data_IF_888016657557
#
_entry.id   IF_888016657557
#
_cell.length_a   1.000
_cell.length_b   1.000
_cell.length_c   1.000
_cell.angle_alpha   90.00
_cell.angle_beta   90.00
_cell.angle_gamma   90.00
#
_symmetry.space_group_name_H-M   'P 1'
#
loop_
_entity.id
_entity.type
_entity.pdbx_description
1 polymer ?
#
# COMPACT_ATOMS: atom_id res chain seq x y z
N UNK A 1 -2.19 9.68 20.78
CA UNK A 1 -1.02 9.62 19.76
C UNK A 1 -0.94 10.55 18.52
N UNK A 2 0.62 11.33 18.43
CA UNK A 2 0.92 12.29 18.21
C UNK A 2 0.39 12.34 16.48
N UNK A 3 -0.19 13.46 15.61
CA UNK A 3 -0.97 13.54 14.58
C UNK A 3 0.30 13.25 13.28
N UNK A 4 0.20 12.07 12.56
CA UNK A 4 1.19 12.42 11.45
C UNK A 4 1.17 13.34 10.74
N UNK A 5 2.64 14.23 10.65
CA UNK A 5 2.52 15.65 9.83
C UNK A 5 2.52 15.09 8.52
N UNK A 6 3.34 13.65 8.14
CA UNK A 6 3.13 13.43 7.02
C UNK A 6 1.82 13.13 6.33
N UNK A 7 1.08 12.49 7.14
CA UNK A 7 -0.29 12.24 6.94
C UNK A 7 -1.16 13.72 6.64
N UNK A 8 -0.92 14.51 7.36
CA UNK A 8 -1.39 15.83 6.99
C UNK A 8 -1.38 16.86 5.98
N UNK A 9 0.30 16.64 5.80
CA UNK A 9 0.73 17.65 4.23
C UNK A 9 0.04 16.35 3.15
N UNK A 10 -0.35 15.49 3.27
CA UNK A 10 -0.63 14.82 2.17
C UNK A 10 -2.22 15.07 1.91
N UNK A 11 -3.54 15.17 3.33
CA UNK A 11 -4.24 15.28 3.08
C UNK A 11 -4.50 15.73 2.19
N UNK A 12 -4.66 17.54 2.06
CA UNK A 12 -4.88 18.86 1.18
C UNK A 12 -4.33 18.34 -0.29
N UNK A 13 -3.98 17.45 -0.71
CA UNK A 13 -3.38 16.94 -1.79
C UNK A 13 -4.98 16.12 -2.74
N UNK A 14 -5.67 15.77 -1.99
CA UNK A 14 -6.57 15.20 -2.59
C UNK A 14 -7.87 15.94 -2.40
N UNK A 15 -8.17 16.88 -3.93
CA UNK A 15 -8.46 17.73 -4.18
C UNK A 15 -9.48 17.33 -5.21
N UNK A 16 -11.30 17.02 -5.57
CA UNK A 16 -11.57 16.78 -5.80
C UNK A 16 -11.65 17.35 -7.67
N UNK A 17 -12.00 16.67 -8.63
CA UNK A 17 -11.22 17.15 -10.06
C UNK A 17 -9.62 17.61 -9.96
N UNK A 18 -9.16 17.79 -8.97
CA UNK A 18 -7.67 18.10 -9.53
C UNK A 18 -6.41 16.53 -9.30
N UNK A 19 -6.12 16.51 -10.44
CA UNK A 19 -5.61 14.99 -10.50
C UNK A 19 -4.37 15.09 -9.95
N UNK A 20 -3.86 14.22 -8.96
CA UNK A 20 -2.81 13.81 -8.24
C UNK A 20 -2.11 12.84 -8.84
N UNK A 21 -0.94 12.60 -9.18
CA UNK A 21 -0.01 11.42 -9.95
C UNK A 21 1.03 11.06 -8.56
N UNK A 22 0.77 9.79 -8.12
CA UNK A 22 1.64 9.15 -7.75
C UNK A 22 2.60 8.04 -8.39
N UNK A 23 3.87 8.65 -8.57
CA UNK A 23 4.77 7.23 -9.45
C UNK A 23 5.05 6.28 -8.26
N UNK A 24 4.76 4.92 -8.53
CA UNK A 24 5.03 4.09 -7.99
C UNK A 24 6.75 3.71 -7.66
N UNK A 25 7.29 3.87 -6.88
CA UNK A 25 8.88 3.41 -6.09
C UNK A 25 9.42 2.45 -5.69
N UNK A 26 10.19 2.04 -5.91
CA UNK A 26 10.69 0.86 -5.35
C UNK A 26 11.90 0.59 -4.77
N UNK A 27 12.64 1.65 -4.76
CA UNK A 27 13.90 1.56 -4.33
C UNK A 27 14.65 2.75 -4.63
N UNK A 28 15.83 3.32 -4.33
CA UNK A 28 16.45 4.95 -3.86
C UNK A 28 16.76 5.52 -5.34
N UNK A 29 16.91 4.39 -6.64
CA UNK A 29 16.98 4.95 -7.64
C UNK A 29 15.74 5.38 -8.45
N UNK A 30 15.30 4.91 -7.99
CA UNK A 30 13.58 5.24 -9.27
C UNK A 30 12.99 6.27 -8.11
N UNK A 31 12.97 6.50 -7.07
CA UNK A 31 12.84 7.34 -5.77
C UNK A 31 14.10 8.55 -6.95
N UNK A 32 15.20 8.77 -7.12
CA UNK A 32 15.83 9.49 -7.69
C UNK A 32 15.60 10.36 -8.97
N UNK A 33 15.18 9.10 -9.67
CA UNK A 33 14.56 9.72 -10.99
C UNK A 33 13.67 10.24 -10.71
N UNK A 34 12.46 9.55 -10.17
CA UNK A 34 11.47 10.55 -9.78
C UNK A 34 11.09 12.06 -9.31
N UNK A 35 12.01 11.93 -8.61
CA UNK A 35 12.48 13.69 -7.64
C UNK A 35 12.97 14.23 -8.58
N UNK A 36 13.89 13.75 -9.68
CA UNK A 36 14.73 14.35 -10.43
C UNK A 36 13.71 15.19 -11.66
N UNK A 37 12.76 14.45 -11.95
CA UNK A 37 11.52 15.00 -12.76
C UNK A 37 10.71 16.59 -12.74
N UNK A 38 10.80 16.76 -10.93
CA UNK A 38 10.54 18.05 -10.24
C UNK A 38 11.54 18.77 -10.61
N UNK A 39 11.12 20.27 -11.40
CA UNK A 39 11.58 21.25 -11.10
C UNK A 39 11.21 22.87 -10.26
N UNK A 40 11.57 23.62 -10.48
CA UNK A 40 11.19 24.77 -10.44
C UNK A 40 9.51 25.46 -10.90
N UNK A 41 10.07 25.15 -12.50
CA UNK A 41 9.00 25.36 -13.03
C UNK A 41 7.62 24.49 -13.10
N UNK A 42 8.01 23.34 -13.07
CA UNK A 42 7.21 22.26 -12.82
C UNK A 42 7.19 20.93 -11.54
N UNK A 43 6.15 20.67 -10.92
CA UNK A 43 6.37 19.84 -9.69
C UNK A 43 5.22 18.44 -10.17
N UNK A 44 4.99 17.67 -11.00
CA UNK A 44 4.13 16.62 -11.23
C UNK A 44 3.80 15.98 -10.16
N UNK A 45 4.85 15.45 -9.41
CA UNK A 45 4.93 14.38 -8.17
C UNK A 45 5.03 14.92 -6.89
N UNK A 46 4.18 15.15 -6.67
CA UNK A 46 3.90 15.81 -5.27
C UNK A 46 3.92 14.86 -3.70
N UNK A 47 4.37 13.85 -4.28
CA UNK A 47 3.76 12.20 -3.61
C UNK A 47 4.53 11.05 -3.84
N UNK A 48 4.21 10.26 -3.64
CA UNK A 48 4.97 8.70 -3.80
C UNK A 48 3.88 7.75 -3.74
N UNK A 49 3.95 7.06 -4.12
CA UNK A 49 3.80 5.05 -3.64
C UNK A 49 4.43 4.33 -4.22
N UNK A 50 4.25 3.75 -3.53
CA UNK A 50 5.46 2.03 -3.36
C UNK A 50 4.77 1.22 -4.41
N UNK A 51 5.11 0.72 -5.34
CA UNK A 51 4.87 -0.51 -5.94
C UNK A 51 5.63 -1.90 -5.77
N UNK A 52 4.19 -2.18 -4.42
CA UNK A 52 4.88 -3.58 -4.15
C UNK A 52 5.16 -4.77 -4.80
N UNK A 53 4.40 -5.06 -5.90
CA UNK A 53 4.12 -6.19 -6.74
C UNK A 53 5.72 -5.91 -7.87
N UNK A 54 6.15 -5.17 -8.21
CA UNK A 54 7.23 -4.68 -9.10
C UNK A 54 8.50 -5.06 -8.55
N UNK A 55 9.06 -4.64 -7.73
CA UNK A 55 10.19 -5.01 -7.03
C UNK A 55 10.46 -6.63 -6.34
N UNK A 56 9.38 -7.48 -5.65
CA UNK A 56 9.50 -8.32 -5.25
C UNK A 56 9.39 -9.45 -6.85
N UNK A 57 8.61 -8.52 -8.38
CA UNK A 57 9.08 -9.35 -9.36
C UNK A 57 10.28 -9.34 -10.06
N UNK A 58 11.17 -7.97 -9.62
CA UNK A 58 12.32 -7.90 -10.04
C UNK A 58 13.56 -8.52 -9.29
N UNK A 59 13.67 -8.59 -8.01
CA UNK A 59 14.56 -9.32 -7.44
C UNK A 59 14.28 -10.84 -7.36
N UNK A 60 13.29 -11.10 -7.04
CA UNK A 60 13.06 -12.74 -6.40
C UNK A 60 11.96 -13.50 -7.41
N UNK A 61 11.29 -12.87 -8.69
CA UNK A 61 10.69 -13.24 -9.58
C UNK A 61 9.56 -13.39 -9.12
N UNK A 62 8.08 -13.09 -10.75
CA UNK A 62 7.16 -12.68 -10.32
C UNK A 62 6.15 -13.33 -9.65
N UNK A 63 5.83 -12.31 -8.78
CA UNK A 63 4.69 -13.49 -7.50
C UNK A 63 5.63 -12.99 -6.53
N UNK A 64 6.93 -12.98 -6.06
CA UNK A 64 7.40 -13.07 -4.75
C UNK A 64 6.88 -12.59 -3.34
N UNK A 65 6.76 -11.22 -4.03
CA UNK A 65 5.82 -10.43 -3.03
C UNK A 65 7.50 -9.60 -2.21
N UNK A 66 6.96 -8.52 -1.33
CA UNK A 66 7.71 -7.73 -0.80
C UNK A 66 7.93 -8.88 0.79
N UNK A 67 9.03 -8.89 1.30
CA UNK A 67 8.95 -9.62 2.84
C UNK A 67 8.73 -8.44 3.47
N UNK A 68 8.78 -8.77 4.75
CA UNK A 68 8.20 -7.55 5.91
C UNK A 68 9.63 -6.68 6.07
N UNK A 69 11.03 -7.25 5.65
CA UNK A 69 12.27 -6.13 6.17
C UNK A 69 12.05 -5.29 4.89
N UNK A 70 11.77 -6.11 3.83
CA UNK A 70 11.91 -5.27 2.38
C UNK A 70 10.82 -3.71 2.74
N UNK A 71 9.58 -3.77 3.74
CA UNK A 71 8.95 -2.65 3.79
C UNK A 71 9.51 -2.07 4.87
N UNK A 72 10.04 -2.52 6.02
CA UNK A 72 10.34 -1.84 6.73
C UNK A 72 11.87 -0.73 6.24
N UNK A 73 12.31 -1.74 5.54
CA UNK A 73 13.49 -0.79 4.79
C UNK A 73 13.53 0.62 3.73
N UNK A 74 12.26 0.14 2.83
CA UNK A 74 11.60 1.01 2.18
C UNK A 74 11.08 2.44 2.95
N UNK A 75 9.86 2.11 4.34
CA UNK A 75 9.39 2.73 5.14
C UNK A 75 10.48 3.87 5.83
N UNK A 76 11.84 3.50 6.47
CA UNK A 76 12.83 4.10 6.95
C UNK A 76 13.52 5.17 5.79
N UNK A 77 13.82 4.42 4.52
CA UNK A 77 15.10 5.17 3.35
C UNK A 77 13.52 6.51 2.77
N UNK A 78 12.52 5.84 3.02
CA UNK A 78 11.52 7.16 2.73
C UNK A 78 11.03 8.07 3.75
N UNK A 79 11.76 8.23 4.70
CA UNK A 79 11.20 8.52 6.33
C UNK A 79 9.56 8.72 6.18
N UNK A 80 8.97 7.41 6.02
CA UNK A 80 7.89 7.33 6.30
C UNK A 80 6.39 7.90 5.11
N UNK A 81 6.98 8.51 3.94
CA UNK A 81 6.49 9.20 2.78
C UNK A 81 6.03 8.34 1.56
N UNK A 82 5.48 7.33 2.40
CA UNK A 82 5.08 5.65 1.17
C UNK A 82 4.15 5.49 1.44
N UNK A 83 2.75 5.17 0.65
CA UNK A 83 1.61 4.50 0.59
C UNK A 83 2.08 2.70 0.79
N UNK A 84 1.80 2.07 2.14
CA UNK A 84 2.33 0.51 2.16
C UNK A 84 0.78 -0.01 2.10
N UNK A 85 0.71 -1.13 0.93
CA UNK A 85 -0.54 -2.37 1.54
C UNK A 85 -0.17 -2.94 2.30
N UNK A 86 -1.95 -3.18 3.10
CA UNK A 86 -1.97 -4.03 4.08
C UNK A 86 -1.63 -5.37 3.81
N UNK A 87 -1.04 -5.95 4.31
CA UNK A 87 -0.59 -7.66 3.99
C UNK A 87 -1.90 -8.29 4.76
N UNK A 88 -2.12 -9.17 4.20
CA UNK A 88 -3.18 -10.13 4.61
C UNK A 88 -2.53 -11.50 5.65
N UNK A 89 -1.02 -11.77 5.62
CA UNK A 89 -0.61 -12.52 6.32
C UNK A 89 -0.52 -12.86 7.75
N UNK A 90 -0.25 -13.59 8.53
CA UNK A 90 0.30 -13.51 9.97
C UNK A 90 1.16 -12.86 10.44
N UNK A 91 2.31 -12.79 9.47
CA UNK A 91 3.43 -12.13 9.81
C UNK A 91 3.69 -10.94 9.72
N UNK A 92 2.37 -10.32 8.73
CA UNK A 92 2.21 -9.13 8.11
C UNK A 92 1.83 -7.56 9.28
N UNK A 93 3.21 -6.80 9.30
CA UNK A 93 2.49 -5.32 9.95
C UNK A 93 1.16 -5.08 9.83
N UNK A 94 0.63 -4.72 11.07
CA UNK A 94 -0.58 -4.25 11.85
C UNK A 94 -0.57 -2.85 11.38
N UNK A 95 -1.66 -2.31 11.03
CA UNK A 95 -2.00 -1.11 10.90
C UNK A 95 -1.52 -0.23 12.24
N UNK A 96 -1.82 -0.50 13.43
CA UNK A 96 -0.71 0.07 14.70
C UNK A 96 0.63 -0.14 14.07
N UNK A 97 1.52 -1.06 13.63
CA UNK A 97 2.54 -1.16 13.67
C UNK A 97 2.76 0.07 12.56
N UNK A 98 2.27 -0.04 11.26
CA UNK A 98 2.49 1.03 10.37
C UNK A 98 2.50 2.20 10.78
N UNK A 99 1.47 2.80 11.59
CA UNK A 99 1.03 3.67 12.13
C UNK A 99 2.42 4.40 13.31
N UNK A 100 2.86 3.57 14.09
CA UNK A 100 3.96 3.92 14.95
C UNK A 100 5.27 3.76 13.67
N UNK A 101 5.34 3.21 12.60
CA UNK A 101 6.45 3.74 11.76
C UNK A 101 6.16 4.69 10.86
N UNK A 102 5.24 5.88 11.13
CA UNK A 102 4.60 6.73 10.39
C UNK A 102 4.46 7.18 9.01
N UNK A 103 4.24 5.75 8.55
CA UNK A 103 3.44 5.47 7.47
C UNK A 103 2.11 7.17 6.90
N UNK A 104 2.98 7.40 5.64
CA UNK A 104 1.61 8.61 5.07
C UNK A 104 0.39 7.86 4.83
N UNK A 105 0.39 6.75 4.64
CA UNK A 105 -0.93 6.03 4.00
C UNK A 105 -0.86 4.41 3.64
N UNK A 106 -2.29 4.40 4.24
CA UNK A 106 -1.89 2.77 3.91
C UNK A 106 -3.00 2.30 3.01
N UNK A 107 -2.97 1.39 2.02
CA UNK A 107 -4.18 0.90 0.95
C UNK A 107 -4.13 -0.69 1.43
N UNK A 108 -5.66 -0.50 1.46
CA UNK A 108 -6.16 -2.36 1.80
C UNK A 108 -5.92 -2.95 0.76
N UNK A 109 -5.65 -2.20 -0.71
CA UNK A 109 -5.82 -3.20 -2.04
C UNK A 109 -6.93 -3.80 -2.42
N UNK A 110 -7.06 -4.79 -3.31
CA UNK A 110 -8.03 -5.95 -3.49
C UNK A 110 -8.54 -6.80 -2.21
N UNK A 111 -7.80 -6.93 -1.56
CA UNK A 111 -7.70 -7.71 -0.55
C UNK A 111 -9.34 -7.66 0.68
N UNK A 112 -9.96 -6.61 0.34
CA UNK A 112 -11.03 -6.23 1.00
C UNK A 112 -12.05 -6.81 0.03
N UNK A 113 -12.13 -6.94 -1.36
CA UNK A 113 -12.84 -7.57 -2.14
C UNK A 113 -12.30 -9.52 -2.45
N UNK A 114 -11.46 -9.56 -1.85
CA UNK A 114 -11.18 -11.00 -1.70
C UNK A 114 -11.45 -11.77 -0.96
N UNK A 115 -11.46 -11.17 0.43
CA UNK A 115 -11.96 -11.86 1.62
C UNK A 115 -13.41 -11.34 1.63
N UNK A 116 -14.22 -10.34 0.68
CA UNK A 116 -15.79 -10.59 0.81
C UNK A 116 -15.98 -12.05 -0.70
N UNK A 117 -15.28 -11.92 -1.46
CA UNK A 117 -15.25 -13.19 -2.39
C UNK A 117 -15.34 -14.48 -1.85
N UNK A 118 -14.36 -14.69 -0.83
CA UNK A 118 -13.97 -16.29 -0.15
C UNK A 118 -15.35 -16.41 0.58
N UNK A 119 -15.68 -15.22 1.41
CA UNK A 119 -17.00 -15.61 2.66
C UNK A 119 -18.15 -15.61 1.79
N UNK A 120 -18.42 -15.52 0.41
CA UNK A 120 -19.38 -16.04 -0.35
C UNK A 120 -19.08 -17.56 -0.96
N UNK A 121 -17.89 -17.93 -0.88
CA UNK A 121 -17.74 -18.94 -1.42
C UNK A 121 -17.32 -20.38 -0.50
N UNK A 122 -17.44 -19.60 0.45
CA UNK A 122 -17.24 -20.63 1.99
C UNK A 122 -19.36 -20.94 1.99
N UNK A 123 -19.87 -20.15 2.01
CA UNK A 123 -21.37 -20.16 2.37
C UNK A 123 -21.57 -20.74 1.00
N UNK A 124 -21.27 -21.13 -0.07
CA UNK A 124 -22.04 -21.51 -1.10
C UNK A 124 -21.70 -22.99 -0.79
N UNK A 125 -19.74 -23.61 -0.79
CA UNK A 125 -19.40 -24.43 -0.05
C UNK A 125 -20.21 -25.37 1.16
N UNK A 126 -21.24 -24.36 2.54
CA UNK A 126 -21.73 -24.98 3.17
C UNK A 126 -22.99 -25.60 2.83
N UNK A 127 -23.64 -24.81 1.81
CA UNK A 127 -24.65 -25.21 1.25
C UNK A 127 -24.83 -26.02 0.81
N UNK A 128 -23.30 -26.75 -0.61
CA UNK A 128 -23.01 -27.94 -0.92
C UNK A 128 -23.09 -28.99 -0.20
N UNK A 129 -22.30 -28.69 1.09
CA UNK A 129 -22.38 -30.27 2.20
C UNK A 129 -23.41 -29.87 3.12
N UNK A 130 -24.91 -30.03 2.70
CA UNK A 130 -25.85 -29.74 3.54
C UNK A 130 -26.50 -28.99 4.26
N UNK A 131 -25.49 -27.79 4.44
CA UNK A 131 -26.00 -27.08 5.60
C UNK A 131 -26.85 -25.97 5.07
N UNK A 132 -27.51 -25.04 5.93
CA UNK A 132 -27.81 -23.49 5.53
C UNK A 132 -26.98 -22.51 4.84
N UNK A 133 -27.68 -21.77 4.18
CA UNK A 133 -27.20 -20.86 3.78
C UNK A 133 -27.04 -19.02 4.68
N UNK A 134 -25.71 -19.01 5.39
CA UNK A 134 -25.68 -17.93 6.28
C UNK A 134 -25.92 -16.68 5.98
N UNK A 135 -26.52 -15.54 6.72
CA UNK A 135 -26.46 -14.47 6.32
C UNK A 135 -25.61 -13.86 7.09
N UNK A 136 -24.89 -12.59 6.76
CA UNK A 136 -24.13 -12.10 7.49
C UNK A 136 -24.62 -10.72 7.87
#
# INVERSE_FOLDING_TARGET
MELNQLSQTLKPFHVPYQTLVFANVWDLASLNIVLGLNSEASKPFKAIATALWVFAAYYRGYGAGFTEDDKQTLIKELDGRVSIRLGQTRAALLVSQLAKLRVARINVGPSLFQVAMNAAKKSDVNVLEGGILEEV
#
